data_IF_359160295196
#
_entry.id   IF_359160295196
#
_cell.length_a   1.000
_cell.length_b   1.000
_cell.length_c   1.000
_cell.angle_alpha   90.00
_cell.angle_beta   90.00
_cell.angle_gamma   90.00
#
_symmetry.space_group_name_H-M   'P 1'
#
loop_
_entity.id
_entity.type
_entity.pdbx_description
1 polymer ?
#
# COMPACT_ATOMS: atom_id res chain seq x y z
N UNK A 1 30.49 -12.60 -1.11
CA UNK A 1 30.37 -11.21 -2.01
C UNK A 1 29.34 -11.09 -3.06
N UNK A 2 28.37 -10.86 -1.86
CA UNK A 2 27.15 -10.89 -1.84
C UNK A 2 26.32 -10.12 -2.59
N UNK A 3 25.09 -10.24 -3.32
CA UNK A 3 24.19 -9.19 -3.58
C UNK A 3 24.07 -7.76 -4.41
N UNK A 4 24.81 -8.19 -5.70
CA UNK A 4 23.90 -7.31 -6.92
C UNK A 4 22.88 -7.43 -7.32
N UNK A 5 21.75 -6.62 -6.51
CA UNK A 5 20.62 -6.35 -6.61
C UNK A 5 21.07 -5.08 -7.96
N UNK A 6 20.51 -5.34 -9.08
CA UNK A 6 20.86 -4.78 -10.58
C UNK A 6 19.54 -3.90 -10.05
N UNK A 7 20.54 -2.08 -9.83
CA UNK A 7 19.43 -1.25 -9.74
C UNK A 7 19.04 -1.01 -11.28
N UNK A 8 18.21 -1.13 -11.50
CA UNK A 8 17.47 -0.32 -12.61
C UNK A 8 17.14 0.98 -13.09
N UNK A 9 18.02 1.42 -13.54
CA UNK A 9 18.86 2.79 -13.47
C UNK A 9 17.42 3.80 -14.60
N UNK A 10 16.28 3.27 -14.20
CA UNK A 10 14.73 4.36 -14.29
C UNK A 10 13.78 4.45 -13.32
N UNK A 11 13.97 4.46 -12.10
CA UNK A 11 13.26 4.58 -11.19
C UNK A 11 14.76 5.30 -10.11
N UNK A 12 14.44 6.31 -10.03
CA UNK A 12 15.79 7.68 -9.85
C UNK A 12 14.96 7.04 -7.82
N UNK A 13 16.18 7.04 -7.53
CA UNK A 13 15.73 7.11 -5.61
C UNK A 13 14.71 8.46 -5.78
N UNK A 14 13.24 8.31 -5.05
CA UNK A 14 12.41 9.11 -4.39
C UNK A 14 12.55 8.64 -2.33
N UNK A 15 11.69 9.83 -2.08
CA UNK A 15 11.22 9.50 -0.94
C UNK A 15 9.41 9.31 -0.56
N UNK A 16 9.74 8.15 0.49
CA UNK A 16 8.18 8.06 1.29
C UNK A 16 8.21 9.32 2.28
N UNK A 17 6.92 9.92 2.24
CA UNK A 17 7.10 10.68 3.51
C UNK A 17 5.69 10.06 4.57
N UNK A 18 6.30 10.29 5.93
CA UNK A 18 4.76 9.65 6.84
C UNK A 18 4.61 10.83 8.53
N UNK A 19 3.48 11.29 8.16
CA UNK A 19 3.52 11.85 9.34
C UNK A 19 3.36 10.99 10.38
N UNK A 20 4.14 10.62 11.60
CA UNK A 20 4.38 10.45 13.02
C UNK A 20 3.15 11.29 13.77
N UNK A 21 2.60 10.71 14.70
CA UNK A 21 2.01 11.41 15.94
C UNK A 21 2.88 11.05 16.84
N UNK A 22 3.34 11.86 17.58
CA UNK A 22 4.60 11.87 18.87
C UNK A 22 4.18 11.00 19.74
N UNK A 23 2.72 11.43 20.06
CA UNK A 23 1.95 11.02 21.21
C UNK A 23 1.88 8.92 21.81
N UNK A 24 1.65 8.63 20.51
CA UNK A 24 1.50 7.20 20.45
C UNK A 24 2.43 6.43 19.20
N UNK A 25 3.08 6.89 18.83
CA UNK A 25 3.66 6.52 17.38
C UNK A 25 3.26 6.49 16.50
N UNK A 26 1.61 6.40 16.34
CA UNK A 26 0.90 6.08 14.67
C UNK A 26 1.63 6.70 13.60
N UNK A 27 1.61 6.36 12.29
CA UNK A 27 2.25 7.01 11.10
C UNK A 27 0.79 6.53 10.06
N UNK A 28 1.38 7.59 9.13
CA UNK A 28 0.12 7.66 7.85
C UNK A 28 1.06 8.21 6.48
N UNK A 29 1.02 7.66 5.62
CA UNK A 29 1.17 8.40 4.33
C UNK A 29 1.13 9.69 4.08
N UNK A 30 1.78 10.72 3.76
CA UNK A 30 1.54 11.93 3.18
C UNK A 30 2.20 11.71 1.78
N UNK A 31 3.36 11.46 1.14
CA UNK A 31 3.97 11.16 -0.22
C UNK A 31 4.42 10.01 0.03
N UNK A 32 4.26 8.91 -1.25
CA UNK A 32 4.45 7.78 -1.55
C UNK A 32 5.90 7.71 -2.90
N UNK A 33 5.81 8.76 -3.53
CA UNK A 33 7.00 9.36 -4.22
C UNK A 33 7.34 10.64 -4.21
N UNK A 34 8.67 10.88 -3.90
CA UNK A 34 8.32 12.77 -3.61
C UNK A 34 9.89 12.60 -3.69
N UNK A 35 10.23 14.34 -4.04
CA UNK A 35 11.68 15.12 -4.04
C UNK A 35 11.84 15.39 -2.61
N UNK A 36 13.32 15.78 -2.12
CA UNK A 36 13.47 16.09 -0.72
C UNK A 36 12.93 17.81 -1.58
N UNK A 37 12.66 18.63 -2.01
CA UNK A 37 12.49 20.01 -2.27
C UNK A 37 11.27 19.97 -1.98
N UNK A 38 10.14 18.93 -1.51
CA UNK A 38 8.76 18.73 -1.17
C UNK A 38 8.34 18.91 0.16
N UNK A 39 9.26 18.63 0.49
CA UNK A 39 9.61 17.84 2.57
C UNK A 39 8.83 19.02 3.18
N UNK A 40 9.21 20.52 2.65
CA UNK A 40 8.36 21.75 3.80
C UNK A 40 6.84 21.54 3.09
N UNK A 41 6.45 21.29 1.94
CA UNK A 41 4.99 20.77 1.74
C UNK A 41 4.42 19.61 2.46
N UNK A 42 4.93 19.15 2.79
CA UNK A 42 4.56 17.79 3.34
C UNK A 42 4.65 17.77 4.78
N UNK A 43 5.24 18.74 5.25
CA UNK A 43 5.33 18.42 6.67
C UNK A 43 4.14 19.60 7.26
N UNK A 44 3.95 20.80 5.91
CA UNK A 44 2.53 21.57 6.53
C UNK A 44 1.41 20.47 6.33
N UNK A 45 1.51 19.88 5.60
CA UNK A 45 0.13 18.81 5.07
C UNK A 45 0.02 17.64 6.38
N UNK A 46 0.72 17.28 7.43
CA UNK A 46 0.92 16.50 7.94
C UNK A 46 0.66 17.17 9.01
N UNK A 47 1.20 18.85 9.25
CA UNK A 47 0.66 19.31 10.67
C UNK A 47 -0.91 19.50 10.42
N UNK A 48 -1.33 20.19 8.92
CA UNK A 48 -2.72 20.60 9.02
C UNK A 48 -3.64 19.02 8.91
N UNK A 49 -3.16 18.13 8.99
CA UNK A 49 -3.93 16.78 8.94
C UNK A 49 -4.26 16.21 10.59
N UNK A 50 -3.58 17.18 11.64
CA UNK A 50 -3.74 16.46 12.69
C UNK A 50 -4.00 17.90 13.67
N UNK A 51 -4.47 19.07 13.69
CA UNK A 51 -4.30 20.48 14.23
C UNK A 51 -4.02 20.57 15.49
N UNK A 52 -4.41 19.54 16.19
CA UNK A 52 -4.80 19.38 17.99
C UNK A 52 -4.22 18.32 18.28
N UNK A 53 -2.95 17.65 17.38
CA UNK A 53 -1.85 16.26 18.12
C UNK A 53 -1.13 16.65 17.45
N UNK A 54 0.54 16.82 18.32
CA UNK A 54 2.07 16.44 18.04
C UNK A 54 2.22 15.66 16.90
N UNK A 55 2.55 16.14 15.97
CA UNK A 55 2.87 15.48 14.77
C UNK A 55 3.98 15.65 14.02
N UNK A 56 5.18 14.97 13.60
CA UNK A 56 6.25 15.21 12.65
C UNK A 56 6.32 14.48 11.46
N UNK A 57 6.96 15.07 10.54
CA UNK A 57 6.87 14.90 9.22
C UNK A 57 8.46 13.64 9.30
N UNK A 58 8.42 12.06 8.96
CA UNK A 58 9.90 10.93 8.83
C UNK A 58 9.73 11.04 7.85
N UNK A 59 11.02 10.22 6.86
CA UNK A 59 11.23 10.15 5.40
C UNK A 59 11.77 8.94 5.44
N UNK A 60 11.87 8.50 4.32
CA UNK A 60 12.68 7.39 4.18
C UNK A 60 12.96 6.81 2.53
N UNK A 61 13.89 6.40 2.26
CA UNK A 61 14.33 5.78 0.63
C UNK A 61 12.95 5.26 -0.04
N UNK A 62 12.67 5.22 -1.29
CA UNK A 62 11.86 4.06 -2.01
C UNK A 62 12.61 4.23 -3.44
N UNK A 63 12.97 3.08 -3.65
CA UNK A 63 12.39 1.40 -3.15
C UNK A 63 13.64 1.58 -2.30
N UNK A 64 13.92 0.63 -1.13
CA UNK A 64 14.80 -0.29 -0.51
C UNK A 64 14.73 0.37 1.04
N UNK A 65 14.60 1.14 1.38
CA UNK A 65 13.68 1.18 3.17
C UNK A 65 12.37 1.63 3.19
N UNK A 66 12.22 1.15 4.73
CA UNK A 66 11.12 0.70 5.18
C UNK A 66 10.78 1.98 6.24
N UNK A 67 9.92 1.46 7.02
CA UNK A 67 9.65 2.45 8.08
C UNK A 67 10.19 2.67 9.63
N UNK A 68 10.90 1.40 9.68
CA UNK A 68 11.98 0.81 10.40
C UNK A 68 13.15 2.31 10.37
N UNK A 69 13.49 2.81 9.34
CA UNK A 69 14.66 3.28 9.11
C UNK A 69 14.80 4.64 8.72
N UNK A 70 13.14 5.09 9.03
CA UNK A 70 12.56 6.17 8.70
C UNK A 70 13.47 7.17 9.68
N UNK A 71 13.48 8.60 9.39
CA UNK A 71 14.25 9.84 9.84
C UNK A 71 13.03 10.98 10.09
N UNK A 72 13.34 11.86 10.94
CA UNK A 72 12.50 13.28 11.10
C UNK A 72 13.09 14.09 9.88
N UNK A 73 12.91 15.48 9.95
CA UNK A 73 13.29 16.58 9.29
C UNK A 73 14.74 16.78 9.84
N UNK A 74 15.08 16.26 11.10
CA UNK A 74 16.18 16.91 12.11
C UNK A 74 16.96 15.92 12.06
N UNK A 75 16.88 14.81 11.54
CA UNK A 75 17.56 13.35 11.24
C UNK A 75 17.42 12.28 12.22
N UNK A 76 16.40 12.53 13.56
CA UNK A 76 15.85 11.52 14.02
C UNK A 76 15.30 10.65 13.82
N UNK A 77 16.08 9.46 14.34
CA UNK A 77 15.55 8.16 14.09
C UNK A 77 13.87 7.66 14.29
N UNK A 78 12.92 7.49 13.88
CA UNK A 78 11.91 7.10 14.75
C UNK A 78 11.75 5.60 15.62
N UNK A 79 12.29 5.31 15.71
CA UNK A 79 12.91 4.36 16.34
C UNK A 79 13.38 4.60 17.98
N UNK A 80 14.07 5.93 17.83
CA UNK A 80 14.34 6.38 18.62
C UNK A 80 13.09 7.41 19.71
N UNK A 81 11.90 7.58 18.99
CA UNK A 81 10.85 8.01 19.60
C UNK A 81 10.13 6.76 20.67
N UNK A 82 10.10 7.56 22.00
CA UNK A 82 9.83 7.04 22.84
C UNK A 82 8.25 5.96 22.79
N UNK A 83 7.35 6.35 22.15
CA UNK A 83 6.16 6.22 21.83
C UNK A 83 6.40 5.29 20.67
N UNK A 84 7.35 5.14 19.82
CA UNK A 84 7.47 4.68 17.87
C UNK A 84 6.62 2.84 18.49
N UNK A 85 5.86 2.98 17.49
CA UNK A 85 5.08 1.15 17.36
C UNK A 85 4.13 1.20 18.52
N UNK A 86 3.78 2.26 19.50
CA UNK A 86 3.28 2.07 20.59
C UNK A 86 1.98 1.57 20.11
N UNK A 87 0.98 2.52 19.54
CA UNK A 87 -0.18 2.17 18.90
C UNK A 87 -0.34 0.72 17.91
N UNK A 88 0.70 -0.50 17.94
CA UNK A 88 0.65 -1.18 17.46
C UNK A 88 0.35 -2.30 18.48
N UNK A 89 0.05 -2.03 20.32
CA UNK A 89 0.15 -2.56 21.46
C UNK A 89 -1.17 -2.08 21.87
N UNK A 90 -1.48 -1.09 21.87
CA UNK A 90 -2.94 -0.15 22.47
C UNK A 90 -3.00 1.01 22.18
N UNK A 91 -4.23 1.20 21.96
CA UNK A 91 -4.64 2.34 21.04
C UNK A 91 -5.12 3.29 22.25
N UNK A 92 -4.58 4.36 21.69
CA UNK A 92 -4.73 5.49 22.96
C UNK A 92 -5.91 6.75 22.33
N UNK A 93 -7.32 6.45 22.90
CA UNK A 93 -7.82 7.41 22.40
C UNK A 93 -7.87 9.36 22.64
N UNK A 94 -6.69 9.61 23.59
CA UNK A 94 -6.31 10.83 23.61
C UNK A 94 -5.43 11.23 22.81
N UNK A 95 -5.15 10.59 21.48
CA UNK A 95 -3.93 10.65 21.06
C UNK A 95 -4.44 10.34 19.44
N UNK A 96 -5.50 11.46 19.23
CA UNK A 96 -6.00 11.41 17.74
C UNK A 96 -6.30 12.38 16.61
N UNK A 97 -5.74 12.60 15.48
CA UNK A 97 -5.82 13.64 14.80
C UNK A 97 -7.20 14.57 14.78
N UNK A 98 -8.17 13.89 15.06
CA UNK A 98 -9.44 14.53 15.71
C UNK A 98 -9.48 14.94 17.02
N UNK A 99 -8.67 15.20 18.08
CA UNK A 99 -9.36 15.30 19.35
C UNK A 99 -9.20 16.93 20.08
N UNK A 100 -10.30 17.21 20.38
CA UNK A 100 -10.92 18.31 20.35
C UNK A 100 -12.59 18.63 19.28
N UNK A 101 -12.06 17.99 18.56
CA UNK A 101 -13.34 18.56 17.38
C UNK A 101 -14.06 16.80 17.17
N UNK A 102 -15.46 17.14 17.57
CA UNK A 102 -16.42 16.76 17.73
C UNK A 102 -16.66 15.71 17.10
N UNK A 103 -16.68 13.72 17.43
CA UNK A 103 -16.71 12.86 16.78
C UNK A 103 -18.14 12.79 15.80
N UNK A 104 -18.33 13.14 15.08
CA UNK A 104 -19.20 13.33 14.09
C UNK A 104 -19.30 11.59 13.13
N UNK A 105 -20.22 10.82 14.01
CA UNK A 105 -19.75 9.53 14.18
C UNK A 105 -19.22 9.09 13.23
N UNK A 106 -17.91 8.60 12.97
CA UNK A 106 -17.52 7.15 12.21
C UNK A 106 -18.77 6.00 12.75
N UNK A 107 -19.97 5.70 12.22
CA UNK A 107 -20.93 4.37 12.62
C UNK A 107 -19.68 3.57 11.97
N UNK A 108 -18.89 2.61 12.67
CA UNK A 108 -18.43 1.28 12.47
C UNK A 108 -19.16 0.51 11.61
N UNK A 109 -18.52 0.80 10.40
CA UNK A 109 -19.30 -0.24 9.06
C UNK A 109 -18.62 -1.77 9.89
N UNK A 110 -19.83 -2.40 10.47
CA UNK A 110 -20.01 -3.81 10.74
C UNK A 110 -18.82 -4.49 10.09
N UNK A 111 -18.06 -5.06 10.24
CA UNK A 111 -17.14 -5.98 9.48
C UNK A 111 -18.22 -6.93 9.12
N UNK A 112 -18.39 -6.97 7.76
CA UNK A 112 -18.89 -7.70 7.05
C UNK A 112 -17.81 -9.02 6.92
N UNK A 113 -18.48 -10.15 7.14
CA UNK A 113 -16.86 -11.06 6.84
C UNK A 113 -17.03 -11.03 5.36
N UNK A 114 -15.70 -10.11 4.94
CA UNK A 114 -16.10 -10.41 3.36
C UNK A 114 -16.19 -11.97 3.05
N UNK A 115 -17.22 -12.31 2.06
CA UNK A 115 -17.79 -13.59 1.63
C UNK A 115 -16.16 -13.84 0.89
N UNK A 116 -15.77 -15.17 1.63
CA UNK A 116 -14.84 -15.73 0.58
C UNK A 116 -15.57 -15.24 -0.73
N UNK A 117 -14.12 -15.39 -2.07
CA UNK A 117 -14.77 -15.12 -3.41
C UNK A 117 -15.33 -17.03 -3.13
N UNK A 118 -16.64 -16.48 -3.93
CA UNK A 118 -17.42 -17.58 -4.42
C UNK A 118 -16.98 -17.88 -5.59
N UNK A 119 -16.62 -19.31 -5.91
CA UNK A 119 -15.56 -19.34 -7.05
C UNK A 119 -16.51 -18.88 -7.91
N UNK A 120 -15.57 -18.03 -9.16
CA UNK A 120 -15.51 -18.11 -10.33
C UNK A 120 -16.41 -19.14 -11.18
N UNK A 121 -17.54 -19.74 -10.96
CA UNK A 121 -18.06 -20.08 -12.52
C UNK A 121 -18.91 -19.55 -13.30
N UNK A 122 -17.45 -19.21 -14.43
CA UNK A 122 -17.66 -18.57 -15.98
C UNK A 122 -19.50 -18.68 -16.34
N UNK A 123 -20.01 -18.13 -16.66
CA UNK A 123 -21.64 -18.69 -17.43
C UNK A 123 -20.58 -18.98 -18.99
N UNK A 124 -20.92 -20.00 -19.78
CA UNK A 124 -20.71 -19.60 -21.36
C UNK A 124 -21.36 -19.38 -22.32
N UNK A 125 -21.18 -17.80 -22.84
CA UNK A 125 -21.89 -17.94 -23.87
C UNK A 125 -21.63 -18.62 -24.73
N UNK A 126 -23.02 -18.63 -25.64
CA UNK A 126 -23.21 -19.40 -26.74
C UNK A 126 -22.54 -18.92 -27.91
N UNK A 127 -21.23 -19.72 -28.69
CA UNK A 127 -21.18 -19.69 -29.95
C UNK A 127 -21.99 -19.99 -31.14
N UNK A 128 -22.52 -19.60 -31.89
CA UNK A 128 -23.26 -20.45 -32.61
C UNK A 128 -22.97 -21.40 -33.84
N UNK A 129 -23.40 -21.95 -34.28
CA UNK A 129 -22.89 -23.18 -35.18
C UNK A 129 -23.12 -22.91 -36.58
N UNK A 130 -22.09 -23.12 -36.99
CA UNK A 130 -21.47 -23.08 -38.92
C UNK A 130 -21.37 -24.68 -38.87
N UNK A 131 -22.23 -25.43 -39.42
CA UNK A 131 -22.23 -26.66 -40.35
C UNK A 131 -21.18 -26.77 -41.45
N UNK A 132 -20.06 -27.19 -41.56
CA UNK A 132 -19.77 -27.36 -42.93
C UNK A 132 -19.58 -29.10 -43.01
N UNK A 133 -20.71 -29.60 -43.76
CA UNK A 133 -20.27 -30.21 -44.76
C UNK A 133 -19.33 -30.90 -45.15
N UNK A 134 -18.89 -31.95 -44.84
CA UNK A 134 -17.72 -32.46 -45.68
C UNK A 134 -17.61 -33.76 -45.73
N UNK A 135 -18.16 -34.87 -46.66
CA UNK A 135 -17.96 -35.84 -47.07
C UNK A 135 -16.49 -36.72 -47.10
N UNK A 136 -15.96 -37.34 -46.12
CA UNK A 136 -14.57 -38.18 -46.57
C UNK A 136 -15.33 -39.39 -47.44
N UNK A 137 -14.40 -39.06 -48.62
CA UNK A 137 -14.71 -40.72 -49.71
C UNK A 137 -13.28 -41.04 -49.47
N UNK A 138 -12.66 -41.69 -49.12
CA UNK A 138 -11.15 -42.46 -49.27
C UNK A 138 -11.52 -43.77 -48.56
N UNK A 139 -10.79 -45.08 -49.83
CA UNK A 139 -10.33 -46.27 -49.80
C UNK A 139 -9.67 -46.87 -48.92
N UNK A 140 -9.87 -48.30 -48.69
CA UNK A 140 -9.05 -49.30 -47.85
C UNK A 140 -7.72 -49.59 -47.87
N UNK A 141 -7.00 -49.83 -47.24
CA UNK A 141 -5.65 -50.86 -47.29
C UNK A 141 -4.72 -50.27 -47.95
N UNK A 142 -3.33 -50.48 -46.75
CA UNK A 142 -2.30 -50.81 -47.36
C UNK A 142 -1.04 -51.42 -46.34
N UNK A 143 -1.10 -52.76 -46.42
CA UNK A 143 0.45 -53.16 -45.53
C UNK A 143 1.78 -53.18 -45.77
N UNK A 144 2.59 -53.37 -45.22
CA UNK A 144 3.79 -53.45 -45.55
C UNK A 144 4.34 -54.60 -46.73
N UNK A 145 5.26 -53.46 -47.18
CA UNK A 145 6.97 -54.45 -47.35
C UNK A 145 8.55 -53.47 -47.09
#
# INVERSE_FOLDING_TARGET
REDSYVRIEGYGDTWRTLCVRTCDGYYFPISFSTEQSRFADDAQACAAACPGTPVALYVHRSPGEGVEQMVSLSGEPYTALPTAFAYRRSYNAACTCRAGQNAGGFTPVPKAARPAPAGDAQPAEAVAEAKRNVRIVGPSYYVAQ
#
